data_IF_921566361885
#
_entry.id   IF_921566361885
#
_cell.length_a   1.000
_cell.length_b   1.000
_cell.length_c   1.000
_cell.angle_alpha   90.00
_cell.angle_beta   90.00
_cell.angle_gamma   90.00
#
_symmetry.space_group_name_H-M   'P 1'
#
loop_
_entity.id
_entity.type
_entity.pdbx_description
1 polymer ?
#
# COMPACT_ATOMS: atom_id res chain seq x y z
N UNK A 1 -44.02 5.74 23.41
CA UNK A 1 -43.05 6.46 23.15
C UNK A 1 -41.76 5.51 22.67
N UNK A 2 -41.52 5.22 21.23
CA UNK A 2 -40.47 3.73 20.91
C UNK A 2 -39.06 4.97 20.76
N UNK A 3 -38.29 4.18 21.18
CA UNK A 3 -36.48 5.26 20.97
C UNK A 3 -36.28 4.87 19.52
N UNK A 4 -35.77 5.90 18.76
CA UNK A 4 -35.19 5.83 17.88
C UNK A 4 -34.20 4.89 17.75
N UNK A 5 -34.10 3.66 16.50
CA UNK A 5 -33.10 3.06 16.60
C UNK A 5 -31.59 4.08 16.27
N UNK A 6 -30.46 3.94 17.05
CA UNK A 6 -29.86 4.61 16.97
C UNK A 6 -29.07 3.92 15.16
N UNK A 7 -28.68 3.99 13.96
CA UNK A 7 -28.19 3.90 13.15
C UNK A 7 -26.40 3.27 13.39
N UNK A 8 -26.72 1.99 13.38
CA UNK A 8 -25.94 1.07 13.86
C UNK A 8 -24.53 1.13 12.74
N UNK A 9 -23.40 2.69 13.15
CA UNK A 9 -22.12 2.54 12.48
C UNK A 9 -21.53 1.54 12.14
N UNK A 10 -21.21 0.86 11.72
CA UNK A 10 -19.65 0.05 11.69
C UNK A 10 -18.43 0.39 12.41
N UNK A 11 -18.12 -0.54 13.20
CA UNK A 11 -16.92 -0.21 13.60
C UNK A 11 -15.91 0.64 12.68
N UNK A 12 -15.36 1.84 12.85
CA UNK A 12 -14.61 2.19 12.33
C UNK A 12 -13.10 2.02 12.60
N UNK A 13 -12.70 1.45 11.39
CA UNK A 13 -11.23 0.88 11.32
C UNK A 13 -10.33 2.28 11.99
N UNK A 14 -9.23 1.93 12.93
CA UNK A 14 -8.42 2.47 13.91
C UNK A 14 -7.91 3.61 12.58
N UNK A 15 -7.95 3.23 11.22
CA UNK A 15 -7.00 3.72 9.95
C UNK A 15 -8.12 5.34 9.59
N UNK A 16 -9.31 4.92 9.49
CA UNK A 16 -10.31 5.70 9.19
C UNK A 16 -10.46 6.40 10.51
N UNK A 17 -10.47 6.43 11.70
CA UNK A 17 -10.42 7.01 12.34
C UNK A 17 -9.25 8.21 12.80
N UNK A 18 -8.10 7.80 12.42
CA UNK A 18 -6.89 8.62 12.14
C UNK A 18 -6.54 9.52 10.93
N UNK A 19 -7.49 9.18 9.83
CA UNK A 19 -7.36 10.07 8.75
C UNK A 19 -8.25 10.96 9.14
N UNK A 20 -9.31 10.49 9.31
CA UNK A 20 -10.12 11.57 9.87
C UNK A 20 -10.13 12.41 10.74
N UNK A 21 -9.30 12.15 11.56
CA UNK A 21 -8.82 13.84 12.64
C UNK A 21 -8.17 14.06 11.95
N UNK A 22 -6.93 13.84 10.94
CA UNK A 22 -6.17 14.73 10.78
C UNK A 22 -6.87 15.51 9.87
N UNK A 23 -7.53 15.13 8.98
CA UNK A 23 -8.60 16.03 7.67
C UNK A 23 -9.37 16.85 7.94
N UNK A 24 -9.70 16.51 9.38
CA UNK A 24 -11.09 17.73 9.88
C UNK A 24 -9.59 18.55 11.09
N UNK A 25 -8.91 18.82 11.55
CA UNK A 25 -7.57 19.12 12.06
C UNK A 25 -7.04 20.26 11.25
N UNK A 26 -6.19 19.87 9.92
CA UNK A 26 -5.51 21.15 9.28
C UNK A 26 -5.69 20.96 7.95
N UNK A 27 -6.15 21.91 7.28
CA UNK A 27 -6.48 22.30 6.14
C UNK A 27 -5.30 22.15 5.12
N UNK A 28 -3.57 22.31 5.14
CA UNK A 28 -2.66 21.50 4.69
C UNK A 28 -2.55 20.55 4.31
N UNK A 29 -2.48 19.69 5.76
CA UNK A 29 -2.48 18.40 5.53
C UNK A 29 -3.88 18.06 4.15
N UNK A 30 -5.27 18.38 4.44
CA UNK A 30 -6.09 17.59 3.63
C UNK A 30 -6.06 18.12 2.00
N UNK A 31 -5.12 19.66 1.62
CA UNK A 31 -4.45 19.76 1.00
C UNK A 31 -3.38 18.90 0.01
N UNK A 32 -2.59 18.72 1.01
CA UNK A 32 -1.87 17.54 0.29
C UNK A 32 -1.95 16.47 0.41
N UNK A 33 -2.86 15.97 0.57
CA UNK A 33 -3.64 14.30 0.99
C UNK A 33 -4.67 13.84 -0.47
N UNK A 34 -5.17 15.28 -1.05
CA UNK A 34 -5.48 15.47 -2.02
C UNK A 34 -4.99 15.79 -3.30
N UNK A 35 -3.99 16.72 -3.51
CA UNK A 35 -3.09 16.57 -4.35
C UNK A 35 -2.10 15.35 -4.46
N UNK A 36 -1.80 14.60 -3.68
CA UNK A 36 -1.32 13.31 -3.54
C UNK A 36 -2.21 12.51 -4.46
N UNK A 37 -4.19 12.28 -3.63
CA UNK A 37 -4.09 11.48 -4.69
C UNK A 37 -4.23 11.69 -5.85
N UNK A 38 -4.53 12.91 -6.47
CA UNK A 38 -4.71 13.64 -7.63
C UNK A 38 -3.23 13.26 -8.74
N UNK A 39 -2.20 13.21 -8.19
CA UNK A 39 -0.88 12.97 -9.00
C UNK A 39 -1.20 10.84 -8.79
N UNK A 40 -1.63 10.39 -7.91
CA UNK A 40 -1.44 9.03 -7.61
C UNK A 40 -2.71 8.08 -8.94
N UNK A 41 -3.50 8.83 -9.09
CA UNK A 41 -4.64 8.88 -10.42
C UNK A 41 -4.60 9.61 -11.49
N UNK A 42 -3.80 10.22 -12.02
CA UNK A 42 -2.88 10.97 -13.03
C UNK A 42 -1.48 10.32 -13.73
N UNK A 43 -0.93 9.82 -12.92
CA UNK A 43 0.34 8.77 -13.17
C UNK A 43 0.54 8.43 -13.94
N UNK A 44 -0.39 7.50 -13.93
CA UNK A 44 -0.49 6.84 -15.82
C UNK A 44 -0.45 7.61 -16.42
N UNK A 45 -1.72 7.95 -16.67
CA UNK A 45 -1.77 9.49 -17.97
C UNK A 45 -0.87 10.39 -18.47
N UNK A 46 -0.25 10.51 -17.32
CA UNK A 46 1.40 11.14 -17.37
C UNK A 46 2.92 10.50 -18.12
N UNK A 47 2.58 9.19 -17.89
CA UNK A 47 3.17 8.35 -18.63
C UNK A 47 2.81 8.03 -19.65
N UNK A 48 1.72 7.86 -20.10
CA UNK A 48 1.42 7.50 -21.61
C UNK A 48 1.43 8.71 -22.42
N UNK A 49 1.27 9.60 -21.69
CA UNK A 49 1.44 11.26 -22.46
C UNK A 49 3.00 11.73 -23.02
N UNK A 50 4.28 11.33 -21.97
CA UNK A 50 5.47 11.25 -22.24
C UNK A 50 5.97 10.44 -23.06
N UNK A 51 5.38 8.88 -22.79
CA UNK A 51 5.61 7.73 -24.04
C UNK A 51 5.86 8.05 -25.33
N UNK A 52 4.94 8.98 -25.97
CA UNK A 52 4.44 9.50 -27.05
C UNK A 52 5.51 10.58 -27.54
N UNK A 53 6.51 11.08 -26.46
CA UNK A 53 7.47 11.71 -26.74
C UNK A 53 8.99 11.28 -26.71
N UNK A 54 8.80 9.97 -26.33
CA UNK A 54 9.93 9.07 -26.42
C UNK A 54 10.84 8.51 -25.16
N UNK A 55 10.99 7.34 -25.12
CA UNK A 55 11.79 6.72 -23.62
C UNK A 55 12.47 8.01 -22.49
N UNK A 56 13.36 8.81 -23.04
CA UNK A 56 14.31 9.27 -22.47
C UNK A 56 13.11 10.60 -22.09
N UNK A 57 11.95 10.92 -22.37
CA UNK A 57 11.05 11.86 -21.98
C UNK A 57 10.54 11.05 -20.89
N UNK A 58 10.23 9.83 -20.94
CA UNK A 58 8.76 8.94 -20.09
C UNK A 58 9.41 9.56 -18.85
N UNK A 59 11.11 8.85 -18.94
CA UNK A 59 11.43 8.70 -17.79
C UNK A 59 11.84 9.82 -16.53
N UNK A 60 12.33 10.69 -17.36
CA UNK A 60 12.37 12.38 -17.15
C UNK A 60 11.22 12.84 -16.32
N UNK A 61 9.85 12.24 -17.01
CA UNK A 61 8.09 12.47 -16.34
C UNK A 61 8.11 11.63 -14.90
N UNK A 62 8.69 10.86 -15.05
CA UNK A 62 8.68 9.52 -13.92
C UNK A 62 9.12 10.21 -12.76
N UNK A 63 10.29 10.17 -12.95
CA UNK A 63 11.57 10.78 -11.88
C UNK A 63 10.86 12.15 -11.47
N UNK A 64 10.42 13.07 -11.80
CA UNK A 64 9.83 14.73 -12.02
C UNK A 64 8.62 13.93 -11.13
N UNK A 65 7.31 13.20 -11.53
CA UNK A 65 6.69 13.15 -10.26
C UNK A 65 6.69 12.03 -9.25
N UNK A 66 7.78 11.84 -9.10
CA UNK A 66 8.38 10.57 -7.97
C UNK A 66 8.41 11.61 -7.34
N UNK A 67 9.20 12.91 -6.92
CA UNK A 67 10.19 13.52 -6.71
C UNK A 67 9.27 15.06 -5.99
N UNK A 68 8.28 15.05 -6.86
CA UNK A 68 6.81 16.15 -6.59
C UNK A 68 5.96 15.13 -5.35
N UNK A 69 5.82 13.76 -5.31
CA UNK A 69 5.09 12.74 -4.30
C UNK A 69 6.07 12.81 -3.26
N UNK A 70 7.04 12.50 -3.34
CA UNK A 70 8.24 12.38 -2.00
C UNK A 70 8.44 13.65 -1.65
N UNK A 71 8.65 15.00 -1.99
CA UNK A 71 8.31 16.36 -1.20
C UNK A 71 7.24 16.37 -0.24
N UNK A 72 5.97 16.16 -1.37
CA UNK A 72 4.79 16.32 -0.75
C UNK A 72 4.21 15.35 0.26
N UNK A 73 4.99 13.92 0.78
CA UNK A 73 5.20 12.93 1.86
C UNK A 73 5.85 14.00 2.86
N UNK A 74 6.98 13.98 2.59
CA UNK A 74 7.92 15.06 3.25
C UNK A 74 7.02 16.33 3.92
N UNK A 75 6.35 16.97 3.37
CA UNK A 75 5.82 18.10 4.04
C UNK A 75 4.31 17.87 4.84
N UNK A 76 3.89 16.41 3.91
CA UNK A 76 2.78 15.69 5.19
C UNK A 76 3.17 15.22 6.57
N UNK A 77 4.60 14.78 6.80
CA UNK A 77 5.04 14.66 7.75
C UNK A 77 5.71 15.52 8.33
N UNK A 78 6.74 16.87 7.85
CA UNK A 78 6.98 17.38 8.76
C UNK A 78 5.75 18.50 9.60
N UNK A 79 4.24 19.06 8.66
CA UNK A 79 3.21 18.76 8.91
C UNK A 79 2.85 18.07 10.23
N UNK A 80 2.92 16.89 10.48
CA UNK A 80 2.45 15.79 11.47
C UNK A 80 3.59 15.51 11.97
N UNK A 81 5.04 16.27 12.26
CA UNK A 81 6.42 15.78 13.17
C UNK A 81 5.97 16.42 14.57
N UNK A 82 5.36 17.84 14.12
CA UNK A 82 4.77 18.44 15.19
C UNK A 82 3.90 18.12 16.02
N UNK A 83 3.58 16.99 15.67
CA UNK A 83 1.96 16.83 16.17
C UNK A 83 1.48 14.92 16.10
N UNK A 84 1.98 14.17 15.51
CA UNK A 84 1.95 12.72 15.49
C UNK A 84 1.67 12.51 13.96
N UNK A 85 2.48 11.73 13.06
CA UNK A 85 2.36 10.67 11.93
C UNK A 85 1.75 9.10 12.07
N UNK A 86 1.34 8.50 11.26
CA UNK A 86 1.55 8.35 9.63
C UNK A 86 -0.29 8.41 8.67
N UNK A 87 -0.22 8.55 7.15
CA UNK A 87 -1.61 8.23 6.29
C UNK A 87 -1.24 7.07 6.06
N UNK A 88 -2.11 6.38 6.12
CA UNK A 88 -2.86 5.22 5.49
C UNK A 88 -3.83 5.39 4.06
N UNK A 89 -3.50 4.66 2.86
CA UNK A 89 -4.46 4.30 1.99
C UNK A 89 -6.22 4.80 2.28
N UNK A 90 -7.13 5.38 1.09
CA UNK A 90 -8.27 5.44 1.59
C UNK A 90 -8.97 3.72 1.45
N UNK A 91 -9.40 3.45 2.42
CA UNK A 91 -10.05 2.26 2.67
C UNK A 91 -11.41 2.62 1.57
N UNK A 92 -11.83 2.71 0.97
CA UNK A 92 -13.16 2.36 0.77
C UNK A 92 -14.36 1.72 1.52
N UNK A 93 -15.07 2.22 2.51
CA UNK A 93 -15.64 2.21 3.22
C UNK A 93 -16.92 0.94 2.22
N UNK A 94 -16.97 -0.37 3.05
CA UNK A 94 -17.85 -1.34 2.05
C UNK A 94 -19.15 -0.63 2.90
N UNK A 95 -20.15 -0.26 2.36
CA UNK A 95 -21.59 0.10 2.69
C UNK A 95 -22.30 -1.42 2.58
N UNK A 96 -22.25 -2.04 3.53
CA UNK A 96 -23.28 -3.02 3.53
C UNK A 96 -24.55 -2.35 2.61
N UNK A 97 -25.51 -3.12 1.79
CA UNK A 97 -26.58 -2.94 1.43
C UNK A 97 -27.77 -3.27 2.69
N UNK A 98 -28.39 -1.67 2.84
CA UNK A 98 -28.78 -1.83 4.45
C UNK A 98 -30.31 -2.33 3.98
N UNK A 99 -30.71 -3.72 3.56
CA UNK A 99 -32.22 -4.31 3.33
C UNK A 99 -33.07 -3.85 4.48
N UNK A 100 -34.04 -3.16 4.48
CA UNK A 100 -34.76 -3.05 5.39
C UNK A 100 -36.20 -3.93 5.04
N UNK A 101 -36.44 -4.95 6.08
CA UNK A 101 -37.90 -5.83 6.36
C UNK A 101 -38.96 -5.19 6.12
N UNK A 102 -39.70 -5.26 5.53
CA UNK A 102 -40.84 -4.48 4.86
C UNK A 102 -42.09 -4.43 6.28
N UNK A 103 -41.90 -5.50 6.82
CA UNK A 103 -43.25 -5.96 8.20
C UNK A 103 -42.64 -5.23 9.04
N UNK A 104 -41.06 -5.09 9.83
CA UNK A 104 -40.93 -4.26 10.76
C UNK A 104 -40.20 -3.43 10.76
N UNK A 105 -39.56 -3.14 9.31
CA UNK A 105 -39.06 -1.61 9.66
C UNK A 105 -37.24 -2.06 9.83
N UNK A 106 -37.07 -2.79 10.28
CA UNK A 106 -35.49 -2.82 10.76
C UNK A 106 -34.82 -3.97 9.59
N UNK A 107 -33.57 -2.84 9.23
CA UNK A 107 -32.68 -3.77 8.73
C UNK A 107 -32.23 -4.96 9.00
N UNK A 108 -31.55 -5.69 8.08
CA UNK A 108 -31.04 -7.05 8.25
C UNK A 108 -29.38 -6.88 8.64
N UNK A 109 -28.80 -7.34 9.66
CA UNK A 109 -27.26 -7.07 9.54
C UNK A 109 -27.16 -8.07 8.78
N UNK A 110 -26.11 -7.82 7.73
CA UNK A 110 -25.49 -9.01 6.80
C UNK A 110 -24.63 -9.93 7.41
N UNK A 111 -25.21 -11.28 7.50
CA UNK A 111 -24.17 -12.14 8.24
C UNK A 111 -23.01 -12.30 7.38
N UNK A 112 -21.75 -12.45 8.53
CA UNK A 112 -20.43 -12.88 7.69
C UNK A 112 -20.12 -14.03 6.85
N UNK A 113 -19.67 -14.20 6.27
CA UNK A 113 -19.07 -15.13 5.51
C UNK A 113 -17.97 -16.47 6.07
N UNK A 114 -18.38 -17.33 6.21
CA UNK A 114 -17.76 -18.76 7.06
C UNK A 114 -16.35 -18.51 7.17
N UNK A 115 -15.67 -17.68 6.27
CA UNK A 115 -14.02 -17.11 6.76
C UNK A 115 -13.70 -16.13 6.88
N UNK A 116 -14.69 -15.36 7.75
CA UNK A 116 -15.02 -13.91 8.45
C UNK A 116 -15.21 -13.90 9.66
N UNK A 117 -15.98 -14.76 10.18
CA UNK A 117 -16.04 -14.94 11.37
C UNK A 117 -14.97 -14.39 12.49
N UNK A 118 -13.82 -15.14 12.41
CA UNK A 118 -12.51 -14.30 13.18
C UNK A 118 -12.81 -13.04 12.99
N UNK A 119 -12.91 -12.33 11.91
CA UNK A 119 -12.73 -10.67 11.40
C UNK A 119 -13.69 -10.27 12.08
N UNK A 120 -14.70 -11.01 11.89
CA UNK A 120 -16.07 -10.10 12.86
C UNK A 120 -15.80 -10.36 14.41
N UNK A 121 -15.75 -10.77 14.91
CA UNK A 121 -15.92 -11.16 15.97
C UNK A 121 -14.62 -10.12 16.53
N UNK A 122 -13.32 -10.05 15.79
CA UNK A 122 -12.61 -9.17 16.59
C UNK A 122 -12.39 -7.49 16.27
N UNK A 123 -13.75 -7.11 15.38
CA UNK A 123 -14.39 -6.10 14.95
C UNK A 123 -15.57 -5.35 16.19
N UNK A 124 -16.14 -6.62 17.05
CA UNK A 124 -16.62 -6.84 17.47
C UNK A 124 -16.39 -6.44 19.41
N UNK A 125 -14.85 -6.93 19.30
CA UNK A 125 -14.39 -6.98 20.48
C UNK A 125 -13.51 -5.54 20.69
N UNK A 126 -13.95 -5.27 21.82
CA UNK A 126 -13.25 -3.30 21.90
C UNK A 126 -11.54 -3.98 22.16
N UNK A 127 -10.77 -3.77 21.11
CA UNK A 127 -9.10 -3.85 21.24
C UNK A 127 -8.59 -2.74 22.01
N UNK A 128 -7.63 -2.88 22.70
CA UNK A 128 -6.43 -1.59 23.19
C UNK A 128 -6.58 -0.57 22.84
N UNK A 129 -6.29 -0.93 21.40
CA UNK A 129 -6.46 0.12 20.45
C UNK A 129 -7.74 0.66 20.02
N UNK A 130 -9.08 0.47 20.61
CA UNK A 130 -9.96 0.97 20.22
C UNK A 130 -10.09 2.15 20.99
N UNK A 131 -9.38 1.80 22.28
CA UNK A 131 -10.33 2.96 23.21
C UNK A 131 -8.91 4.24 23.29
N UNK A 132 -7.48 3.64 22.74
CA UNK A 132 -6.92 4.81 22.58
C UNK A 132 -7.11 6.76 21.63
N UNK A 133 -6.57 7.67 21.87
CA UNK A 133 -7.24 8.84 21.35
C UNK A 133 -6.31 8.20 19.92
N UNK A 134 -6.52 9.11 18.97
CA UNK A 134 -6.22 9.07 17.59
C UNK A 134 -4.30 9.34 17.42
N UNK A 135 -4.46 10.24 17.92
CA UNK A 135 -2.46 10.44 18.28
C UNK A 135 -1.44 9.54 18.94
N UNK A 136 -2.55 8.64 19.62
CA UNK A 136 -1.80 7.30 20.09
C UNK A 136 -1.87 5.85 19.06
N UNK A 137 -2.55 5.99 18.15
CA UNK A 137 -2.89 4.56 17.37
C UNK A 137 -1.38 4.30 16.87
N UNK A 138 -0.32 5.26 16.78
CA UNK A 138 0.89 5.37 16.26
C UNK A 138 2.21 5.74 17.42
N UNK A 139 3.22 4.71 17.57
CA UNK A 139 4.43 6.05 18.06
C UNK A 139 5.01 6.44 17.42
N UNK A 140 5.57 7.89 17.88
CA UNK A 140 6.63 8.77 17.28
C UNK A 140 7.87 7.97 16.87
N UNK A 141 8.26 8.02 15.72
CA UNK A 141 9.72 7.75 15.20
C UNK A 141 10.52 8.69 15.73
N UNK A 142 11.47 8.51 15.94
CA UNK A 142 12.87 9.31 16.40
C UNK A 142 14.46 8.21 15.82
N UNK A 143 15.44 9.35 15.20
CA UNK A 143 16.31 9.09 14.95
C UNK A 143 16.20 8.03 13.89
N UNK A 144 16.95 6.58 14.39
CA UNK A 144 16.89 5.31 13.91
C UNK A 144 15.60 5.12 12.58
N UNK A 145 14.19 5.42 13.00
CA UNK A 145 13.25 4.94 12.79
C UNK A 145 12.79 6.11 11.69
N UNK A 146 13.24 7.80 11.82
CA UNK A 146 12.73 8.99 11.15
C UNK A 146 14.10 8.56 9.95
N UNK A 147 15.26 7.60 9.72
CA UNK A 147 15.60 7.72 8.45
C UNK A 147 15.27 6.25 7.87
N UNK A 148 14.12 5.05 8.73
CA UNK A 148 13.69 4.33 7.53
C UNK A 148 12.34 4.90 7.21
N UNK A 149 11.66 5.88 7.76
CA UNK A 149 10.57 6.41 6.89
C UNK A 149 11.19 7.27 6.09
N UNK A 150 12.20 7.97 6.03
CA UNK A 150 12.86 8.72 4.42
C UNK A 150 12.97 8.41 3.92
N UNK A 151 14.18 6.90 3.72
CA UNK A 151 14.37 6.22 3.22
C UNK A 151 13.18 5.12 2.34
N UNK A 152 12.01 5.20 3.31
CA UNK A 152 10.97 4.52 2.24
C UNK A 152 10.06 5.49 1.81
N UNK A 153 10.39 6.90 1.64
CA UNK A 153 9.60 7.73 1.38
C UNK A 153 10.55 7.95 -0.06
N UNK A 154 11.55 8.33 -0.49
CA UNK A 154 12.40 8.19 -1.24
C UNK A 154 12.78 7.14 -2.26
N UNK A 155 12.24 6.14 -1.93
CA UNK A 155 12.78 4.66 -2.73
C UNK A 155 12.21 4.64 -3.93
N UNK A 156 10.70 5.08 -4.22
CA UNK A 156 10.22 4.75 -5.36
C UNK A 156 11.80 6.29 -6.41
N UNK A 157 12.07 7.44 -5.81
CA UNK A 157 12.57 8.25 -6.53
C UNK A 157 13.85 7.23 -6.74
N UNK A 158 14.27 7.06 -6.24
CA UNK A 158 15.97 6.11 -5.66
C UNK A 158 15.66 5.28 -6.93
N UNK A 159 14.41 4.30 -7.05
CA UNK A 159 14.41 3.34 -7.96
C UNK A 159 14.38 4.24 -9.17
N UNK A 160 13.38 4.94 -9.67
CA UNK A 160 13.05 6.12 -10.87
C UNK A 160 14.42 6.57 -11.60
N UNK A 161 15.25 7.15 -10.69
CA UNK A 161 16.78 7.16 -10.95
C UNK A 161 17.23 6.57 -11.51
N UNK A 162 17.44 4.98 -10.48
CA UNK A 162 18.48 4.09 -11.17
C UNK A 162 17.80 3.39 -12.40
N UNK A 163 16.36 3.20 -12.83
CA UNK A 163 15.72 3.21 -13.53
C UNK A 163 16.05 3.70 -15.06
N UNK A 164 16.07 5.28 -14.59
CA UNK A 164 16.39 6.41 -15.84
C UNK A 164 17.91 5.84 -16.40
N UNK A 165 19.01 5.56 -15.35
CA UNK A 165 20.37 6.19 -15.54
C UNK A 165 21.28 4.77 -16.08
N UNK A 166 20.42 3.31 -16.09
CA UNK A 166 20.18 2.44 -16.37
C UNK A 166 19.45 1.65 -17.57
N UNK A 167 18.47 2.66 -18.08
CA UNK A 167 17.08 2.61 -19.12
C UNK A 167 18.35 1.99 -20.44
N UNK A 168 19.51 2.39 -20.80
CA UNK A 168 20.08 1.66 -22.47
C UNK A 168 20.30 0.10 -21.56
N UNK A 169 20.65 -0.76 -20.45
CA UNK A 169 21.13 -2.16 -20.17
C UNK A 169 19.61 -2.88 -20.32
N UNK A 170 18.69 -3.23 -20.35
CA UNK A 170 17.58 -4.00 -19.73
C UNK A 170 18.02 -4.71 -19.58
N UNK A 171 19.19 -5.67 -19.99
CA UNK A 171 19.65 -7.20 -19.13
C UNK A 171 20.18 -6.76 -17.74
N UNK A 172 20.39 -5.18 -16.88
CA UNK A 172 20.96 -5.20 -16.10
C UNK A 172 20.34 -5.17 -14.94
N UNK A 173 20.54 -5.79 -13.65
CA UNK A 173 20.26 -6.70 -12.76
C UNK A 173 20.22 -5.50 -11.66
N UNK A 174 20.44 -4.07 -11.94
CA UNK A 174 21.57 -2.81 -10.84
C UNK A 174 20.43 -2.24 -10.27
N UNK A 175 19.68 -1.95 -11.38
CA UNK A 175 18.11 -0.54 -10.63
C UNK A 175 17.16 -1.70 -10.13
N UNK A 176 17.06 -3.45 -10.10
CA UNK A 176 16.67 -4.41 -8.89
C UNK A 176 17.00 -4.31 -8.00
N UNK A 177 18.61 -4.52 -7.73
CA UNK A 177 18.86 -4.72 -6.70
C UNK A 177 19.15 -3.35 -5.72
N UNK A 178 19.29 -2.36 -6.34
CA UNK A 178 19.03 -1.04 -5.90
C UNK A 178 17.84 -0.93 -4.82
N UNK A 179 17.39 -1.12 -5.60
CA UNK A 179 15.34 -0.79 -5.15
C UNK A 179 15.23 -1.73 -4.13
N UNK A 180 15.47 -3.43 -4.20
CA UNK A 180 15.46 -4.22 -2.84
C UNK A 180 16.32 -3.71 -1.93
N UNK A 181 17.35 -3.30 -2.26
CA UNK A 181 18.49 -3.12 -0.97
C UNK A 181 17.64 -2.06 -0.18
N UNK A 182 17.35 -0.99 -0.96
CA UNK A 182 16.59 0.33 -0.34
C UNK A 182 15.21 -0.37 0.38
N UNK A 183 14.75 -1.33 -0.12
CA UNK A 183 13.36 -1.35 0.41
C UNK A 183 13.33 -2.57 2.10
N UNK A 184 14.38 -3.45 1.90
CA UNK A 184 15.15 -4.28 3.25
C UNK A 184 15.70 -3.60 3.71
N UNK A 185 16.62 -2.38 3.48
CA UNK A 185 17.36 -1.39 4.82
C UNK A 185 16.10 -0.79 5.17
N UNK A 186 15.54 0.17 4.62
CA UNK A 186 14.55 0.69 5.53
C UNK A 186 13.73 -0.29 6.32
N UNK A 187 12.99 -1.20 5.72
CA UNK A 187 12.15 -2.34 6.88
C UNK A 187 13.42 -2.67 7.60
N UNK A 188 14.37 -3.13 7.42
CA UNK A 188 15.41 -3.83 8.84
C UNK A 188 15.73 -2.50 9.96
N UNK A 189 16.15 -1.20 9.46
CA UNK A 189 15.87 0.09 10.24
C UNK A 189 14.87 0.40 11.28
N UNK A 190 13.38 0.44 10.49
CA UNK A 190 11.93 0.09 11.33
C UNK A 190 12.35 -0.87 12.53
N UNK A 191 12.17 -2.39 11.96
CA UNK A 191 12.58 -3.34 12.38
C UNK A 191 12.89 -3.04 13.80
N UNK A 192 14.63 -2.89 13.51
CA UNK A 192 15.65 -2.23 14.79
C UNK A 192 15.38 -1.25 15.77
N UNK A 193 14.56 0.12 15.51
CA UNK A 193 13.87 1.08 15.89
C UNK A 193 13.03 0.45 16.85
N UNK A 194 11.93 -0.39 16.35
CA UNK A 194 10.74 -0.83 17.17
C UNK A 194 11.19 -1.87 18.17
N UNK A 195 12.48 -2.65 17.78
CA UNK A 195 13.29 -3.32 18.96
C UNK A 195 13.47 -2.89 19.78
N UNK A 196 14.14 -1.78 19.65
CA UNK A 196 15.20 -0.93 20.66
C UNK A 196 14.42 -0.27 21.82
N UNK A 197 12.90 0.46 21.16
CA UNK A 197 12.59 1.17 21.40
C UNK A 197 10.79 0.60 22.17
N UNK A 198 10.21 -0.23 21.81
CA UNK A 198 9.17 -0.64 22.77
C UNK A 198 9.50 -1.80 24.06
N UNK A 199 8.95 -1.63 25.00
CA UNK A 199 8.64 -2.68 25.69
C UNK A 199 8.11 -4.02 25.40
N UNK A 200 8.70 -4.72 25.53
CA UNK A 200 8.46 -5.92 24.28
C UNK A 200 8.74 -6.74 22.99
N UNK A 201 9.51 -5.39 22.46
CA UNK A 201 9.92 -4.95 20.77
C UNK A 201 8.82 -5.43 20.18
N UNK A 202 8.66 -6.10 18.75
CA UNK A 202 7.98 -6.51 17.88
C UNK A 202 6.78 -7.11 18.23
N UNK A 203 6.40 -7.41 19.68
CA UNK A 203 5.01 -7.51 20.40
C UNK A 203 4.47 -6.58 20.96
N UNK A 204 5.15 -5.15 21.22
CA UNK A 204 4.75 -4.27 21.63
C UNK A 204 3.55 -3.06 20.59
N UNK A 205 3.84 -3.55 18.97
CA UNK A 205 3.03 -2.87 17.94
C UNK A 205 2.09 -2.60 18.10
N UNK A 206 1.33 -2.12 17.64
CA UNK A 206 -0.12 -1.04 17.72
C UNK A 206 -0.64 -1.92 16.25
N UNK A 207 -1.87 -2.07 16.15
CA UNK A 207 -2.66 -2.96 15.16
C UNK A 207 -2.10 -2.07 14.04
N UNK A 208 -1.58 -0.75 13.28
CA UNK A 208 -1.66 -0.23 12.52
C UNK A 208 -0.33 -0.07 12.43
N UNK A 209 0.46 -0.34 13.41
CA UNK A 209 1.97 -0.16 12.94
C UNK A 209 2.48 -1.80 12.44
N UNK A 210 1.45 -2.94 13.01
CA UNK A 210 1.88 -4.27 12.60
C UNK A 210 1.51 -4.40 11.02
N UNK A 211 0.51 -4.03 10.62
CA UNK A 211 -0.41 -4.21 9.15
C UNK A 211 0.72 -3.33 8.13
N UNK A 212 1.04 -2.07 8.70
CA UNK A 212 2.05 -1.47 7.72
C UNK A 212 3.52 -2.25 7.69
N UNK A 213 3.66 -2.72 8.67
CA UNK A 213 5.56 -3.91 8.45
C UNK A 213 4.77 -4.99 7.74
N UNK A 214 3.42 -5.24 7.79
CA UNK A 214 2.97 -6.65 7.17
C UNK A 214 2.79 -6.22 5.81
N UNK A 215 2.25 -4.88 4.99
CA UNK A 215 2.22 -4.23 4.20
C UNK A 215 3.28 -3.66 3.02
N UNK A 216 4.30 -3.62 4.23
CA UNK A 216 6.13 -3.59 3.11
C UNK A 216 6.68 -4.91 3.05
N UNK A 217 6.02 -5.82 4.33
CA UNK A 217 6.67 -7.49 3.86
C UNK A 217 6.05 -8.01 2.38
N UNK A 218 4.37 -7.84 1.77
CA UNK A 218 3.79 -7.87 1.21
C UNK A 218 4.55 -7.53 -0.39
N UNK A 219 4.92 -5.67 -0.38
CA UNK A 219 5.58 -5.37 -0.99
C UNK A 219 7.26 -5.46 -1.49
N UNK A 220 7.77 -6.26 -0.31
CA UNK A 220 8.95 -6.58 -0.65
C UNK A 220 9.39 -7.98 -1.14
N UNK A 221 7.82 -9.00 -1.28
CA UNK A 221 7.44 -9.91 -2.08
C UNK A 221 7.06 -9.57 -3.46
N UNK A 222 6.77 -8.54 -3.33
CA UNK A 222 6.12 -7.81 -4.89
C UNK A 222 7.48 -7.43 -5.69
N UNK A 223 8.47 -7.33 -5.22
CA UNK A 223 10.05 -7.00 -5.78
C UNK A 223 10.01 -8.31 -7.20
N UNK A 224 9.64 -9.14 -6.48
CA UNK A 224 9.99 -10.75 -7.29
C UNK A 224 9.31 -10.54 -8.61
N UNK A 225 8.26 -10.10 -8.57
CA UNK A 225 7.44 -9.57 -9.88
C UNK A 225 7.64 -8.77 -10.94
N UNK A 226 8.91 -7.82 -10.21
CA UNK A 226 9.38 -7.00 -11.10
C UNK A 226 10.48 -6.72 -11.62
N UNK A 227 10.77 -6.25 -12.79
CA UNK A 227 11.98 -5.83 -13.56
C UNK A 227 12.55 -7.00 -13.97
N UNK A 228 14.15 -7.29 -13.45
CA UNK A 228 15.37 -8.03 -13.81
C UNK A 228 15.06 -9.54 -13.38
N UNK A 229 14.59 -9.61 -12.06
CA UNK A 229 14.13 -10.58 -11.42
C UNK A 229 13.15 -11.23 -12.49
N UNK A 230 11.73 -10.66 -12.66
CA UNK A 230 10.55 -11.27 -13.46
C UNK A 230 11.23 -11.71 -14.73
N UNK A 231 12.03 -10.83 -15.52
CA UNK A 231 12.88 -11.35 -16.86
C UNK A 231 13.33 -12.91 -17.06
N UNK A 232 14.33 -12.51 -15.98
CA UNK A 232 15.45 -13.89 -16.17
C UNK A 232 14.91 -15.39 -15.42
N UNK A 233 14.21 -14.57 -13.97
CA UNK A 233 13.76 -15.95 -13.06
C UNK A 233 12.17 -16.51 -13.11
N UNK A 234 11.39 -15.33 -13.02
CA UNK A 234 9.66 -15.62 -12.64
C UNK A 234 9.35 -15.80 -14.04
N UNK A 235 9.72 -15.33 -15.79
CA UNK A 235 8.71 -15.58 -16.65
C UNK A 235 9.39 -16.81 -17.27
N UNK A 236 10.89 -17.56 -16.78
CA UNK A 236 10.99 -18.83 -17.51
C UNK A 236 10.72 -19.81 -16.56
N UNK A 237 10.02 -19.76 -15.21
CA UNK A 237 9.35 -20.30 -14.11
C UNK A 237 8.09 -20.35 -14.28
N UNK A 238 7.18 -19.51 -14.90
CA UNK A 238 5.91 -19.18 -15.55
C UNK A 238 5.65 -19.99 -16.43
N UNK A 239 6.61 -19.77 -17.52
CA UNK A 239 6.48 -20.69 -18.48
C UNK A 239 6.95 -22.14 -18.43
N UNK A 240 7.63 -22.85 -17.48
CA UNK A 240 7.77 -24.09 -17.29
C UNK A 240 6.84 -24.54 -16.32
N UNK A 241 5.74 -23.75 -15.80
CA UNK A 241 4.88 -24.15 -15.43
C UNK A 241 3.50 -24.42 -16.05
N UNK A 242 3.24 -23.64 -16.49
CA UNK A 242 2.77 -23.56 -17.63
C UNK A 242 2.26 -24.51 -19.09
N UNK A 243 3.82 -25.01 -19.01
CA UNK A 243 4.00 -25.71 -19.91
C UNK A 243 3.72 -26.97 -19.54
N UNK A 244 4.01 -27.29 -17.69
CA UNK A 244 3.61 -28.55 -17.00
C UNK A 244 2.37 -28.88 -16.64
N UNK A 245 1.40 -27.85 -16.81
CA UNK A 245 0.09 -27.67 -16.52
C UNK A 245 -1.02 -28.07 -17.35
N UNK A 246 -0.29 -27.76 -18.95
CA UNK A 246 -0.85 -28.19 -20.41
C UNK A 246 -1.24 -29.07 -20.44
N UNK A 247 -2.77 -29.61 -20.49
CA UNK A 247 -2.48 -31.00 -21.11
C UNK A 247 -3.17 -32.12 -19.79
N UNK A 248 -3.63 -31.31 -18.70
CA UNK A 248 -3.71 -32.20 -17.50
C UNK A 248 -5.69 -31.16 -17.40
N UNK A 249 -6.86 -32.04 -17.36
CA UNK A 249 -7.77 -31.92 -17.03
C UNK A 249 -7.63 -30.65 -15.76
N UNK A 250 -8.89 -29.78 -16.16
CA UNK A 250 -8.83 -28.33 -14.89
C UNK A 250 -7.40 -27.49 -14.56
N UNK A 251 -6.40 -28.18 -14.44
CA UNK A 251 -5.21 -27.31 -14.66
C UNK A 251 -4.88 -26.76 -16.25
N UNK A 252 -5.23 -27.24 -17.10
CA UNK A 252 -5.30 -26.29 -18.42
C UNK A 252 -5.91 -24.77 -18.14
N UNK A 253 -6.77 -25.26 -17.99
CA UNK A 253 -7.50 -23.86 -17.54
C UNK A 253 -6.49 -22.58 -16.81
N UNK A 254 -6.00 -23.20 -15.55
CA UNK A 254 -4.87 -22.42 -14.89
C UNK A 254 -3.91 -22.24 -15.51
N UNK A 255 -3.52 -22.92 -16.02
CA UNK A 255 -2.52 -22.77 -17.41
C UNK A 255 -2.84 -21.09 -18.19
N UNK A 256 -4.04 -21.52 -18.89
CA UNK A 256 -4.63 -20.42 -19.76
C UNK A 256 -4.83 -18.81 -19.37
N UNK A 257 -5.45 -19.11 -17.89
CA UNK A 257 -5.37 -17.64 -17.30
C UNK A 257 -4.10 -17.19 -17.06
N UNK A 258 -3.11 -17.98 -16.42
CA UNK A 258 -2.21 -17.80 -16.14
C UNK A 258 -1.33 -16.81 -17.43
N UNK A 259 -1.49 -17.47 -18.98
CA UNK A 259 -1.07 -17.07 -19.82
C UNK A 259 -1.59 -15.61 -20.56
N UNK A 260 -2.99 -15.09 -20.28
CA UNK A 260 -3.72 -14.13 -20.35
C UNK A 260 -3.29 -13.38 -19.37
N UNK A 261 -2.85 -13.41 -17.97
CA UNK A 261 -2.60 -12.83 -17.21
C UNK A 261 -0.52 -11.85 -17.74
N UNK A 262 0.13 -12.98 -18.16
CA UNK A 262 1.30 -13.30 -18.51
C UNK A 262 1.33 -11.56 -19.39
N UNK A 263 0.84 -11.62 -20.45
CA UNK A 263 0.69 -10.12 -21.60
C UNK A 263 0.12 -9.06 -20.97
N UNK A 264 -0.61 -8.87 -19.88
CA UNK A 264 -0.64 -7.82 -18.90
C UNK A 264 0.21 -7.45 -18.37
N UNK A 265 0.98 -8.05 -17.91
CA UNK A 265 2.18 -8.13 -17.23
C UNK A 265 3.29 -7.26 -18.11
N UNK A 266 3.35 -8.34 -18.88
CA UNK A 266 4.74 -7.51 -19.64
C UNK A 266 4.70 -6.41 -20.70
N UNK A 267 3.29 -6.05 -20.95
CA UNK A 267 3.34 -4.44 -21.50
C UNK A 267 3.23 -3.93 -20.95
N UNK A 268 2.10 -3.71 -19.57
CA UNK A 268 1.36 -2.37 -18.88
C UNK A 268 1.91 -2.39 -17.45
N UNK A 269 2.38 -3.17 -16.72
CA UNK A 269 2.31 -3.80 -15.15
C UNK A 269 3.40 -2.83 -14.24
N UNK A 270 4.62 -2.90 -14.84
CA UNK A 270 5.94 -2.59 -13.76
C UNK A 270 6.78 -0.87 -14.00
N UNK A 271 6.67 -0.50 -14.28
CA UNK A 271 7.31 1.19 -14.80
C UNK A 271 6.86 1.40 -13.28
N UNK A 272 5.85 1.56 -12.79
CA UNK A 272 5.34 2.92 -12.08
C UNK A 272 4.35 2.62 -11.06
N UNK A 273 3.26 1.72 -11.40
CA UNK A 273 1.90 1.21 -10.92
C UNK A 273 1.61 0.92 -9.19
N UNK A 274 3.09 0.48 -8.55
CA UNK A 274 3.32 0.01 -7.61
C UNK A 274 3.85 0.63 -6.64
N UNK A 275 4.50 1.78 -6.95
CA UNK A 275 5.52 2.86 -6.01
C UNK A 275 5.13 3.85 -5.05
#
# INVERSE_FOLDING_TARGET
>A
MAQMAGTRKHPVTPHHRYTKFWTQKSTTYKRVAQVLQIIQYTELLWEMAAKRKGEKVRWRVIVLLEIIKAVCRSLEDSTASADGMDTPPSERSVEAENWTMPRTGLSMPSLPDSSDISNYLLSKVLTADDIKPPKALLHRVNGKGELAEALYILRPVIYALAMQQFSGDRKSWRPWLIGVSIEYGARQLAKKDFQERLAGGLRGLTGLEREELKKRGWALGWWMMRGAFYENITKSWIHSLTGKLKGKPLLDMVGGVIEDYEFLWDQYYFPTATM
#
